data_IF_507940729730
#
_entry.id   IF_507940729730
#
_cell.length_a   1.000
_cell.length_b   1.000
_cell.length_c   1.000
_cell.angle_alpha   90.00
_cell.angle_beta   90.00
_cell.angle_gamma   90.00
#
_symmetry.space_group_name_H-M   'P 1'
#
loop_
_entity.id
_entity.type
_entity.pdbx_description
1 polymer ?
#
# COMPACT_ATOMS: atom_id res chain seq x y z
N UNK A 1 37.74 40.12 32.17
CA UNK A 1 37.23 39.25 32.82
C UNK A 1 35.63 39.46 31.98
N UNK A 2 34.60 40.07 32.03
CA UNK A 2 33.44 39.93 31.02
C UNK A 2 33.55 39.33 29.42
N UNK A 3 34.28 40.05 28.86
CA UNK A 3 34.29 39.49 27.72
C UNK A 3 34.65 38.02 27.51
N UNK A 4 35.31 37.59 28.60
CA UNK A 4 35.47 36.17 27.94
C UNK A 4 34.15 35.25 28.81
N UNK A 5 33.41 35.47 29.86
CA UNK A 5 32.06 34.99 30.31
C UNK A 5 31.26 35.02 29.22
N UNK A 6 31.19 36.24 28.35
CA UNK A 6 30.28 36.25 27.61
C UNK A 6 30.37 35.42 26.08
N UNK A 7 32.01 35.68 26.07
CA UNK A 7 31.99 34.32 24.60
C UNK A 7 32.13 33.19 25.23
N UNK A 8 32.08 32.38 26.39
CA UNK A 8 31.50 31.29 26.84
C UNK A 8 30.58 30.74 26.93
N UNK A 9 29.43 32.11 27.34
CA UNK A 9 28.10 31.63 27.12
C UNK A 9 27.36 31.78 25.91
N UNK A 10 27.98 32.56 24.49
CA UNK A 10 27.82 32.86 23.68
C UNK A 10 28.17 30.72 22.71
N UNK A 11 29.65 30.43 22.98
CA UNK A 11 29.56 29.16 22.11
C UNK A 11 28.62 28.10 23.21
N UNK A 12 28.35 27.98 24.67
CA UNK A 12 27.70 27.00 24.74
C UNK A 12 25.90 27.38 24.29
N UNK A 13 25.74 28.06 23.72
CA UNK A 13 24.39 28.62 23.75
C UNK A 13 23.96 28.26 22.28
N UNK A 14 25.12 28.38 21.29
CA UNK A 14 25.60 27.81 19.71
C UNK A 14 25.67 26.34 19.94
N UNK A 15 26.34 25.72 20.86
CA UNK A 15 26.21 24.58 20.69
C UNK A 15 24.72 23.70 21.61
N UNK A 16 24.22 24.35 22.05
CA UNK A 16 23.02 23.39 22.72
C UNK A 16 21.70 24.20 21.66
N UNK A 17 22.09 25.30 21.11
CA UNK A 17 21.08 25.02 20.11
C UNK A 17 21.47 24.14 18.32
N UNK A 18 22.69 24.00 18.12
CA UNK A 18 22.58 23.12 17.28
C UNK A 18 22.42 21.54 17.69
N UNK A 19 22.90 20.92 19.15
CA UNK A 19 22.10 19.97 19.23
C UNK A 19 20.65 19.59 19.36
N UNK A 20 20.04 20.64 19.72
CA UNK A 20 18.36 20.81 20.04
C UNK A 20 17.55 20.74 18.31
N UNK A 21 18.21 21.21 17.58
CA UNK A 21 17.97 21.54 16.29
C UNK A 21 18.35 19.77 15.49
N UNK A 22 19.21 19.19 15.58
CA UNK A 22 19.71 18.48 14.98
C UNK A 22 18.99 16.77 15.87
N UNK A 23 18.22 17.20 16.94
CA UNK A 23 17.76 15.97 17.62
C UNK A 23 16.24 16.12 17.25
N UNK A 24 15.73 17.16 16.70
CA UNK A 24 14.24 17.32 16.59
C UNK A 24 14.46 17.24 14.57
N UNK A 25 16.00 17.36 14.31
CA UNK A 25 15.86 17.04 12.72
C UNK A 25 15.64 15.39 12.44
N UNK A 26 16.41 14.97 13.28
CA UNK A 26 16.42 13.46 13.50
C UNK A 26 15.35 12.79 13.80
N UNK A 27 14.47 13.16 14.61
CA UNK A 27 12.94 12.54 14.78
C UNK A 27 12.04 12.65 13.62
N UNK A 28 12.13 14.03 13.04
CA UNK A 28 11.02 14.01 11.97
C UNK A 28 11.59 13.50 10.71
N UNK A 29 12.96 13.15 10.40
CA UNK A 29 13.11 12.03 9.52
C UNK A 29 13.25 10.78 9.89
N UNK A 30 12.85 10.28 11.12
CA UNK A 30 12.56 9.25 11.57
C UNK A 30 11.03 8.84 11.23
N UNK A 31 10.30 9.93 11.87
CA UNK A 31 9.28 10.09 11.81
C UNK A 31 8.30 9.70 9.65
N UNK A 32 9.31 10.05 9.22
CA UNK A 32 8.97 10.39 7.45
C UNK A 32 9.31 9.14 7.43
N UNK A 33 10.56 8.10 7.60
CA UNK A 33 10.73 7.28 7.19
C UNK A 33 9.89 6.11 7.67
N UNK A 34 9.33 5.74 8.50
CA UNK A 34 7.95 5.06 9.55
C UNK A 34 6.75 5.26 8.37
N UNK A 35 6.54 6.73 8.65
CA UNK A 35 5.60 6.46 6.83
C UNK A 35 5.40 5.99 6.18
N UNK A 36 6.84 6.34 5.29
CA UNK A 36 6.98 5.38 4.12
C UNK A 36 6.94 3.98 4.15
N UNK A 37 7.28 3.38 4.99
CA UNK A 37 7.73 2.19 5.30
C UNK A 37 5.86 1.59 4.97
N UNK A 38 4.94 2.55 6.15
CA UNK A 38 3.63 2.21 6.11
C UNK A 38 2.91 2.26 4.62
N UNK A 39 3.39 2.97 4.26
CA UNK A 39 2.86 3.68 3.28
C UNK A 39 3.29 2.36 1.78
N UNK A 40 4.31 1.72 1.53
CA UNK A 40 4.80 1.00 1.03
C UNK A 40 4.28 -0.51 1.11
N UNK A 41 3.85 -0.79 2.37
CA UNK A 41 3.47 -1.91 2.63
C UNK A 41 1.53 -2.03 2.29
N UNK A 42 1.20 -0.76 2.58
CA UNK A 42 -0.03 -0.32 1.89
C UNK A 42 -0.38 -0.74 0.32
N UNK A 43 0.40 -0.18 -0.09
CA UNK A 43 0.67 -0.15 -1.44
C UNK A 43 0.73 -1.55 -2.12
N UNK A 44 1.39 -2.76 -0.99
CA UNK A 44 1.71 -3.89 -1.49
C UNK A 44 0.22 -4.34 -0.92
N UNK A 45 -0.47 -4.16 -0.03
CA UNK A 45 -2.03 -5.05 -0.03
C UNK A 45 -2.63 -4.09 -1.37
N UNK A 46 -2.62 -3.46 -1.00
CA UNK A 46 -3.47 -2.51 -2.50
C UNK A 46 -3.63 -3.43 -4.05
N UNK A 47 -2.17 -3.42 -4.21
CA UNK A 47 -1.57 -4.30 -5.51
C UNK A 47 -2.43 -5.62 -5.52
N UNK A 48 -2.26 -6.72 -3.81
CA UNK A 48 -2.51 -7.42 -3.81
C UNK A 48 -4.51 -7.93 -3.99
N UNK A 49 -5.15 -6.81 -2.76
CA UNK A 49 -6.33 -7.16 -3.47
C UNK A 49 -6.80 -6.09 -4.62
N UNK A 50 -6.55 -5.66 -5.20
CA UNK A 50 -6.26 -5.49 -6.81
C UNK A 50 -6.49 -6.79 -7.70
N UNK A 51 -5.07 -7.48 -7.39
CA UNK A 51 -5.38 -9.24 -7.93
C UNK A 51 -6.53 -9.78 -7.54
N UNK A 52 -6.73 -9.52 -6.63
CA UNK A 52 -7.96 -10.76 -6.26
C UNK A 52 -8.97 -10.32 -6.84
N UNK A 53 -9.55 -8.75 -6.82
CA UNK A 53 -11.11 -8.40 -7.59
C UNK A 53 -10.94 -8.89 -9.12
N UNK A 54 -9.66 -8.65 -9.74
CA UNK A 54 -9.42 -9.23 -11.13
C UNK A 54 -9.54 -10.62 -11.32
N UNK A 55 -9.45 -11.32 -10.12
CA UNK A 55 -9.12 -12.82 -10.35
C UNK A 55 -11.04 -13.42 -10.34
N UNK A 56 -11.80 -12.85 -9.03
CA UNK A 56 -12.70 -13.26 -8.32
C UNK A 56 -13.73 -12.10 -8.35
N UNK A 57 -13.65 -11.07 -8.86
CA UNK A 57 -14.98 -10.12 -9.06
C UNK A 57 -15.33 -9.39 -8.18
N UNK A 58 -14.38 -9.63 -6.64
CA UNK A 58 -14.52 -9.04 -5.54
C UNK A 58 -13.17 -8.92 -4.80
N UNK A 59 -12.99 -7.84 -3.43
CA UNK A 59 -12.75 -8.02 -2.64
C UNK A 59 -12.55 -9.07 -1.83
N UNK A 60 -11.20 -9.61 -1.44
CA UNK A 60 -11.01 -10.42 0.16
C UNK A 60 -11.52 -10.03 1.03
N UNK A 61 -12.21 -10.39 1.53
CA UNK A 61 -12.51 -9.94 3.06
C UNK A 61 -12.13 -10.22 4.46
N UNK A 62 -11.12 -10.97 4.18
CA UNK A 62 -10.19 -11.31 4.83
C UNK A 62 -8.90 -11.44 4.67
N UNK A 63 -7.63 -11.22 5.73
CA UNK A 63 -6.36 -11.35 5.49
C UNK A 63 -5.97 -13.15 4.91
N UNK A 64 -7.16 -13.76 5.86
CA UNK A 64 -6.14 -15.27 5.76
C UNK A 64 -6.95 -15.44 4.14
N UNK A 65 -7.92 -14.84 3.32
CA UNK A 65 -8.20 -15.67 1.89
C UNK A 65 -7.40 -14.97 0.82
N UNK A 66 -7.11 -13.35 1.42
CA UNK A 66 -5.30 -12.65 0.24
C UNK A 66 -4.40 -13.32 0.89
N UNK A 67 -4.27 -13.89 2.23
CA UNK A 67 -2.75 -14.28 1.94
C UNK A 67 -2.68 -15.86 1.43
N UNK A 68 -3.81 -16.71 1.30
CA UNK A 68 -3.92 -17.82 0.39
C UNK A 68 -4.16 -17.72 -1.27
N UNK A 69 -4.66 -16.76 -1.24
CA UNK A 69 -4.83 -16.66 -3.03
C UNK A 69 -3.67 -15.69 -3.41
N UNK A 70 -2.62 -15.12 -2.91
CA UNK A 70 -1.20 -15.04 -2.86
C UNK A 70 -0.20 -16.61 -3.18
N UNK A 71 -0.80 -16.90 -2.18
CA UNK A 71 0.14 -18.03 -1.71
C UNK A 71 -0.15 -19.36 -3.09
N UNK A 72 -1.51 -19.26 -3.45
CA UNK A 72 -2.17 -20.78 -4.23
C UNK A 72 -2.38 -20.55 -4.89
N UNK A 73 -3.10 -19.37 -5.63
CA UNK A 73 -3.92 -18.87 -6.50
C UNK A 73 -2.89 -18.99 -8.18
N UNK A 74 -3.62 -18.84 -9.25
CA UNK A 74 -2.66 -18.55 -10.53
C UNK A 74 -3.53 -17.50 -11.62
N UNK A 75 -2.80 -16.60 -12.33
CA UNK A 75 -3.43 -16.08 -12.83
C UNK A 75 -3.59 -16.65 -14.82
N UNK A 76 -4.61 -16.52 -15.06
CA UNK A 76 -4.54 -16.52 -16.84
C UNK A 76 -3.22 -15.79 -17.46
N UNK A 77 -2.50 -15.91 -18.25
CA UNK A 77 -2.02 -15.55 -19.54
C UNK A 77 -2.72 -15.41 -20.45
N UNK A 78 -3.44 -14.55 -21.13
CA UNK A 78 -4.52 -14.53 -21.89
C UNK A 78 -4.18 -13.81 -23.38
N UNK A 79 -4.09 -14.52 -25.06
CA UNK A 79 -3.77 -14.16 -25.90
C UNK A 79 -5.49 -13.31 -26.54
N UNK A 80 -5.45 -12.16 -26.56
CA UNK A 80 -6.70 -11.56 -27.27
C UNK A 80 -6.08 -11.38 -28.51
N UNK A 81 -7.07 -12.08 -29.84
CA UNK A 81 -6.88 -11.93 -31.11
C UNK A 81 -8.05 -11.08 -31.48
N UNK A 82 -7.87 -9.89 -32.23
CA UNK A 82 -8.85 -9.33 -32.90
C UNK A 82 -8.86 -9.72 -34.69
N UNK A 83 -9.96 -10.30 -34.91
CA UNK A 83 -10.03 -10.68 -35.99
C UNK A 83 -11.95 -9.52 -36.77
N UNK A 84 -11.32 -9.05 -38.14
CA UNK A 84 -12.03 -8.11 -38.62
C UNK A 84 -13.18 -8.86 -39.45
N UNK A 85 -14.27 -9.34 -39.15
CA UNK A 85 -15.23 -10.34 -39.87
C UNK A 85 -16.01 -9.07 -40.71
N UNK A 86 -16.21 -9.21 -41.88
CA UNK A 86 -17.29 -8.72 -42.89
C UNK A 86 -18.22 -9.61 -42.95
N UNK A 87 -19.72 -8.92 -42.29
CA UNK A 87 -20.80 -9.78 -42.74
C UNK A 87 -21.37 -9.83 -44.20
N UNK A 88 -22.17 -10.90 -44.55
CA UNK A 88 -22.91 -10.91 -45.61
C UNK A 88 -23.44 -9.02 -46.67
N UNK A 89 -23.61 -8.16 -45.67
CA UNK A 89 -23.85 -6.89 -45.87
C UNK A 89 -22.27 -5.97 -46.31
N UNK A 90 -21.21 -6.49 -46.31
CA UNK A 90 -20.31 -5.44 -46.52
C UNK A 90 -19.69 -4.66 -44.89
N UNK A 91 -20.43 -4.93 -43.82
CA UNK A 91 -20.40 -4.28 -42.67
C UNK A 91 -19.22 -4.98 -41.75
N UNK A 92 -18.30 -4.21 -41.44
CA UNK A 92 -16.93 -4.85 -40.44
C UNK A 92 -17.39 -4.57 -38.86
N UNK A 93 -17.32 -6.34 -38.39
CA UNK A 93 -17.73 -6.83 -37.41
C UNK A 93 -15.88 -6.82 -36.62
N UNK A 94 -16.29 -7.16 -35.15
CA UNK A 94 -14.91 -7.66 -34.39
C UNK A 94 -15.44 -8.62 -34.02
N UNK A 95 -14.86 -9.44 -34.31
CA UNK A 95 -14.49 -10.75 -33.41
C UNK A 95 -13.22 -11.01 -32.46
N UNK A 96 -13.48 -10.81 -31.36
CA UNK A 96 -12.56 -11.34 -29.82
C UNK A 96 -12.56 -12.80 -29.61
N UNK A 97 -11.26 -12.87 -29.78
CA UNK A 97 -10.69 -14.39 -29.36
C UNK A 97 -10.13 -14.51 -28.64
N UNK A 98 -10.36 -15.10 -27.25
CA UNK A 98 -9.10 -14.82 -26.01
C UNK A 98 -8.84 -16.29 -26.33
N UNK A 99 -7.56 -16.30 -26.04
CA UNK A 99 -6.82 -17.86 -25.80
C UNK A 99 -5.80 -17.72 -24.67
N UNK A 100 -6.26 -19.32 -23.61
CA UNK A 100 -5.40 -19.07 -22.24
C UNK A 100 -3.77 -19.73 -22.68
N UNK A 101 -2.61 -19.28 -22.79
CA UNK A 101 -1.26 -19.54 -23.21
C UNK A 101 -0.57 -20.19 -22.10
N UNK A 102 -0.87 -19.90 -21.03
CA UNK A 102 0.02 -19.84 -19.50
C UNK A 102 -0.56 -19.89 -17.81
N UNK A 103 -0.44 -20.66 -17.24
CA UNK A 103 -1.16 -19.75 -15.75
C UNK A 103 0.28 -19.55 -15.00
N UNK A 104 0.38 -18.33 -14.84
CA UNK A 104 1.41 -17.85 -14.04
C UNK A 104 1.00 -18.03 -12.30
N UNK A 105 1.48 -18.21 -11.15
CA UNK A 105 1.56 -17.87 -10.29
C UNK A 105 1.11 -16.56 -9.76
N UNK A 106 -0.02 -16.37 -8.93
CA UNK A 106 -0.13 -15.02 -8.68
C UNK A 106 1.19 -14.29 -7.82
N UNK A 107 1.84 -14.73 -6.71
CA UNK A 107 2.71 -14.24 -6.25
C UNK A 107 3.73 -13.87 -7.46
N UNK A 108 4.52 -14.13 -8.26
CA UNK A 108 5.14 -13.78 -9.07
C UNK A 108 4.65 -12.80 -10.10
N UNK A 109 3.20 -13.40 -10.34
CA UNK A 109 2.74 -11.80 -11.25
C UNK A 109 2.69 -10.76 -10.72
N UNK A 110 2.42 -10.60 -9.02
CA UNK A 110 2.46 -9.25 -8.14
C UNK A 110 4.03 -9.25 -7.45
N UNK A 111 5.26 -9.65 -7.97
CA UNK A 111 6.40 -10.02 -6.89
C UNK A 111 6.84 -8.71 -7.19
N UNK A 112 7.08 -7.81 -8.93
CA UNK A 112 7.12 -6.28 -8.78
C UNK A 112 6.44 -5.01 -7.94
N UNK A 113 5.01 -5.69 -7.75
CA UNK A 113 4.50 -4.78 -6.54
C UNK A 113 4.44 -5.38 -5.25
N UNK A 114 4.79 -6.62 -4.49
CA UNK A 114 5.16 -7.00 -3.47
C UNK A 114 6.66 -6.79 -3.03
N UNK A 115 6.93 -5.91 -4.05
CA UNK A 115 8.77 -5.55 -3.85
C UNK A 115 9.30 -6.74 -2.97
N UNK A 116 10.51 -6.79 -1.85
CA UNK A 116 11.40 -7.35 -1.37
C UNK A 116 10.12 -8.54 -0.37
N UNK A 117 9.06 -8.57 0.06
CA UNK A 117 8.15 -9.84 0.44
C UNK A 117 8.32 -10.97 -0.21
N UNK A 118 9.23 -11.50 0.26
CA UNK A 118 9.18 -13.55 0.47
C UNK A 118 7.76 -14.53 0.26
N UNK A 119 7.77 -15.33 -0.45
CA UNK A 119 6.57 -16.01 -0.10
C UNK A 119 6.65 -16.92 1.33
N UNK A 120 7.64 -16.85 2.01
CA UNK A 120 8.23 -16.97 2.90
C UNK A 120 7.15 -16.85 4.24
N UNK A 121 7.35 -15.31 3.89
CA UNK A 121 7.17 -14.29 5.16
C UNK A 121 5.85 -13.29 4.42
N UNK A 122 5.35 -13.97 3.77
CA UNK A 122 4.02 -13.53 3.22
C UNK A 122 3.31 -12.90 3.92
N UNK A 123 3.33 -13.67 5.55
CA UNK A 123 1.79 -13.31 6.41
C UNK A 123 2.48 -12.01 7.58
N UNK A 124 3.49 -11.48 7.04
CA UNK A 124 4.38 -10.59 7.46
C UNK A 124 3.48 -8.73 6.31
N UNK A 125 3.03 -9.27 5.45
CA UNK A 125 2.66 -8.02 4.69
C UNK A 125 1.34 -7.33 5.29
N UNK A 126 0.49 -8.18 6.02
CA UNK A 126 -0.73 -7.60 6.63
C UNK A 126 -0.56 -6.95 8.26
N UNK A 127 0.91 -6.39 8.30
CA UNK A 127 1.23 -6.35 9.90
C UNK A 127 2.22 -5.03 9.22
N UNK A 128 1.70 -4.20 10.49
CA UNK A 128 2.02 -2.66 10.42
C UNK A 128 3.83 -2.55 10.60
N UNK A 129 4.90 -2.02 9.34
CA UNK A 129 6.26 -2.08 9.84
C UNK A 129 7.01 -2.54 11.27
N UNK A 130 6.46 -1.09 11.80
CA UNK A 130 7.08 -1.25 13.39
C UNK A 130 6.37 -0.97 14.65
N UNK A 131 5.35 -1.29 14.26
CA UNK A 131 4.52 -1.56 15.82
C UNK A 131 3.50 -3.18 15.72
N UNK A 132 3.96 -3.77 14.38
CA UNK A 132 3.70 -5.50 14.19
C UNK A 132 2.19 -5.32 14.62
N UNK A 133 0.94 -4.38 14.14
CA UNK A 133 -0.50 -4.16 14.70
C UNK A 133 -1.01 -4.74 13.27
N UNK A 134 -1.94 -5.55 13.25
CA UNK A 134 -2.44 -6.19 11.91
C UNK A 134 -3.30 -4.86 11.38
N UNK A 135 -3.15 -4.61 10.48
CA UNK A 135 -4.10 -3.82 9.75
C UNK A 135 -5.41 -4.13 9.36
N UNK A 136 -5.81 -2.89 9.85
CA UNK A 136 -7.49 -2.94 10.08
C UNK A 136 -8.30 -3.11 8.10
N UNK A 137 -8.56 -4.00 8.08
CA UNK A 137 -9.40 -4.70 6.40
C UNK A 137 -10.59 -4.12 6.75
N UNK A 138 -11.26 -3.19 6.50
CA UNK A 138 -13.01 -3.16 6.02
C UNK A 138 -13.49 -3.39 4.83
N UNK A 139 -14.31 -3.92 4.08
CA UNK A 139 -15.16 -4.28 2.99
C UNK A 139 -16.50 -4.21 3.53
N UNK A 140 -17.20 -3.93 2.32
CA UNK A 140 -18.71 -4.04 2.12
C UNK A 140 -19.16 -4.99 1.92
N UNK A 141 -20.48 -6.19 1.95
CA UNK A 141 -21.07 -6.93 1.38
C UNK A 141 -21.78 -7.06 -0.11
N UNK A 142 -21.55 -8.21 -0.78
CA UNK A 142 -22.25 -8.20 -1.45
C UNK A 142 -22.86 -6.87 -2.91
N UNK A 143 -22.15 -6.86 -3.98
CA UNK A 143 -22.17 -5.43 -4.87
C UNK A 143 -21.90 -4.73 -4.88
N UNK A 144 -21.20 -4.27 -3.71
CA UNK A 144 -20.74 -2.56 -3.79
C UNK A 144 -18.94 -3.03 -3.50
N UNK A 145 -18.36 -3.04 -4.54
CA UNK A 145 -16.83 -3.04 -4.51
C UNK A 145 -16.08 -2.54 -3.17
N UNK A 146 -16.60 -2.04 -2.36
CA UNK A 146 -15.72 -1.38 -1.66
C UNK A 146 -14.63 -1.76 -0.40
N UNK A 147 -13.75 -1.18 -0.34
CA UNK A 147 -12.55 -2.01 0.39
C UNK A 147 -11.79 -0.13 1.25
N UNK A 148 -11.77 -0.87 2.25
CA UNK A 148 -10.56 0.02 3.25
C UNK A 148 -9.84 -0.60 3.36
N UNK A 149 -8.33 -0.17 4.06
CA UNK A 149 -7.08 -0.83 4.92
C UNK A 149 -6.52 0.27 5.71
N UNK A 150 -6.18 0.20 6.56
CA UNK A 150 -6.27 1.26 7.60
C UNK A 150 -5.06 0.56 8.33
N UNK A 151 -4.24 1.65 8.86
CA UNK A 151 -3.46 1.41 9.96
C UNK A 151 -3.88 1.94 11.46
N UNK A 152 -4.00 0.80 12.06
CA UNK A 152 -4.55 0.70 13.36
C UNK A 152 -3.81 1.58 14.50
N UNK A 153 -2.50 1.88 14.53
CA UNK A 153 -1.39 2.26 15.41
C UNK A 153 -0.71 3.00 14.93
N UNK A 154 -0.76 4.60 14.72
CA UNK A 154 0.04 5.59 13.84
C UNK A 154 1.51 5.76 14.81
N UNK A 155 2.38 5.35 14.24
CA UNK A 155 3.53 5.75 14.77
C UNK A 155 3.71 7.63 15.25
N UNK A 156 3.69 7.98 13.86
CA UNK A 156 3.80 9.26 13.19
C UNK A 156 2.60 10.33 14.64
N UNK A 157 2.87 10.94 15.67
CA UNK A 157 1.93 11.76 16.39
C UNK A 157 0.70 12.68 15.77
N UNK A 158 1.31 13.09 14.78
CA UNK A 158 0.59 13.80 13.90
C UNK A 158 -0.83 13.02 13.51
N UNK A 159 -0.48 11.66 12.98
CA UNK A 159 -1.95 10.40 12.71
C UNK A 159 -2.53 10.12 13.38
N UNK A 160 -2.12 10.24 14.68
CA UNK A 160 -2.53 9.54 16.03
C UNK A 160 -4.22 10.05 16.71
N UNK A 161 -5.00 10.11 17.61
CA UNK A 161 -6.22 10.07 17.80
C UNK A 161 -6.63 11.65 17.79
N UNK A 162 -5.28 12.51 18.75
CA UNK A 162 -5.17 13.35 18.91
C UNK A 162 -4.73 14.59 17.97
N UNK A 163 -3.95 14.00 17.09
CA UNK A 163 -3.28 14.73 15.80
C UNK A 163 -4.63 15.11 14.70
N UNK A 164 -3.52 15.87 13.93
CA UNK A 164 -4.34 16.97 12.55
C UNK A 164 -4.44 16.60 11.69
N UNK A 165 -3.62 14.96 11.58
CA UNK A 165 -4.01 13.98 10.43
C UNK A 165 -4.54 12.66 10.40
N UNK A 166 -5.35 12.55 9.13
CA UNK A 166 -5.79 11.01 9.48
C UNK A 166 -4.49 9.55 9.69
N UNK A 167 -5.05 9.18 10.27
CA UNK A 167 -4.03 7.41 10.10
C UNK A 167 -4.34 7.07 8.46
N UNK A 168 -2.89 6.23 8.26
CA UNK A 168 -2.74 5.86 6.55
C UNK A 168 -3.28 5.22 6.31
N UNK A 169 -4.12 5.29 5.13
CA UNK A 169 -5.30 3.37 4.50
C UNK A 169 -5.44 4.20 3.11
N UNK A 170 -5.54 3.03 2.76
CA UNK A 170 -6.15 3.12 1.02
C UNK A 170 -7.75 2.70 0.93
N UNK A 171 -8.26 3.35 -0.38
CA UNK A 171 -9.68 2.74 -0.20
C UNK A 171 -10.96 3.67 1.04
N UNK A 172 -11.66 3.20 0.70
CA UNK A 172 -13.39 4.22 1.30
C UNK A 172 -14.18 2.90 1.53
N UNK A 173 -14.56 2.88 2.27
CA UNK A 173 -15.80 2.22 2.70
C UNK A 173 -17.43 3.21 2.07
N UNK A 174 -16.99 4.16 1.47
CA UNK A 174 -18.39 5.51 1.04
C UNK A 174 -18.30 5.69 -0.46
N UNK A 175 -17.06 4.95 -1.18
CA UNK A 175 -16.74 5.52 -2.48
C UNK A 175 -15.85 4.33 -3.33
N UNK A 176 -16.02 3.60 -4.20
CA UNK A 176 -15.49 2.74 -4.87
C UNK A 176 -13.93 3.24 -5.62
N UNK A 177 -13.27 3.78 -4.74
CA UNK A 177 -11.91 4.01 -4.96
C UNK A 177 -10.77 3.29 -4.23
N UNK A 178 -9.59 2.95 -4.99
CA UNK A 178 -8.75 2.16 -4.12
C UNK A 178 -7.44 3.20 -3.59
N UNK A 179 -7.64 4.64 -4.02
CA UNK A 179 -6.72 5.57 -3.59
C UNK A 179 -6.34 5.73 -2.26
N UNK A 180 -4.54 5.80 -1.81
CA UNK A 180 -4.06 6.27 -0.46
C UNK A 180 -4.45 7.95 -0.37
N UNK A 181 -4.14 7.96 1.00
CA UNK A 181 -4.62 9.45 1.68
C UNK A 181 -3.54 9.96 1.34
N UNK A 182 -2.47 9.49 0.81
CA UNK A 182 -1.02 10.55 0.81
C UNK A 182 -0.18 10.47 -0.73
N UNK A 183 -1.85 10.50 -1.33
CA UNK A 183 -1.82 10.57 -2.97
C UNK A 183 -2.01 12.20 -2.92
#
# INVERSE_FOLDING_TARGET
MIFGVLLAISVSLGFYLKSSLQEHNDEYVMIKTIDFKVIDRLSQLRAAQKGYIDLHGEYATSWNELLRFIKEDQFPIVQIKEEILKDQLGKDSIAITTDTLEMVSVYDSLRNQLGKVQLGDIQNLILAPVTNDTFLLTTKAKGEHYIEVKDPSPVNPARQKEGNMKPLKFGSTRSATTKGNWE
#
